data_IF_962097513618
#
_entry.id   IF_962097513618
#
_cell.length_a   1.000
_cell.length_b   1.000
_cell.length_c   1.000
_cell.angle_alpha   90.00
_cell.angle_beta   90.00
_cell.angle_gamma   90.00
#
_symmetry.space_group_name_H-M   'P 1'
#
loop_
_entity.id
_entity.type
_entity.pdbx_description
1 polymer ?
#
# COMPACT_ATOMS: atom_id res chain seq x y z
N UNK A 1 9.82 -19.64 -15.44
CA UNK A 1 8.69 -18.44 -15.35
C UNK A 1 7.58 -18.79 -14.44
N UNK A 2 7.37 -18.31 -13.48
CA UNK A 2 6.61 -18.97 -12.42
C UNK A 2 5.67 -18.39 -12.81
N UNK A 3 4.42 -19.18 -11.85
CA UNK A 3 2.58 -19.34 -12.19
C UNK A 3 2.27 -18.33 -12.44
N UNK A 4 1.05 -18.51 -13.18
CA UNK A 4 0.07 -17.34 -13.36
C UNK A 4 -0.34 -16.45 -12.15
N UNK A 5 -0.83 -17.40 -11.07
CA UNK A 5 -1.22 -17.58 -9.73
C UNK A 5 -0.01 -16.81 -8.57
N UNK A 6 1.32 -17.36 -8.70
CA UNK A 6 2.18 -16.94 -8.42
C UNK A 6 2.40 -15.01 -8.96
N UNK A 7 1.74 -14.46 -9.66
CA UNK A 7 1.83 -13.22 -10.34
C UNK A 7 0.86 -12.52 -9.91
N UNK A 8 -0.59 -12.96 -10.09
CA UNK A 8 -1.81 -12.72 -10.69
C UNK A 8 -2.01 -12.40 -8.53
N UNK A 9 -1.55 -12.88 -7.78
CA UNK A 9 -2.05 -12.83 -6.92
C UNK A 9 -1.79 -11.57 -5.92
N UNK A 10 0.06 -11.44 -6.23
CA UNK A 10 0.58 -10.32 -5.79
C UNK A 10 0.23 -9.24 -6.49
N UNK A 11 -0.34 -9.05 -7.90
CA UNK A 11 -0.62 -7.81 -8.38
C UNK A 11 -1.70 -7.60 -7.62
N UNK A 12 -2.96 -8.17 -8.04
CA UNK A 12 -4.07 -7.55 -6.86
C UNK A 12 -4.21 -7.00 -5.19
N UNK A 13 -3.36 -7.71 -4.64
CA UNK A 13 -3.14 -7.59 -3.47
C UNK A 13 -2.53 -5.86 -3.27
N UNK A 14 -1.50 -5.76 -4.35
CA UNK A 14 -0.72 -4.32 -4.07
C UNK A 14 -2.03 -3.60 -4.93
N UNK A 15 -2.78 -3.45 -5.69
CA UNK A 15 -4.29 -2.85 -6.46
C UNK A 15 -4.98 -2.61 -5.19
N UNK A 16 -5.23 -3.44 -4.67
CA UNK A 16 -6.69 -3.32 -2.96
C UNK A 16 -5.75 -2.40 -2.32
N UNK A 17 -4.17 -2.35 -1.99
CA UNK A 17 -3.68 -2.08 -0.74
C UNK A 17 -3.08 -0.43 -1.54
N UNK A 18 -2.90 0.09 -3.01
CA UNK A 18 -3.07 1.54 -3.35
C UNK A 18 -4.08 1.78 -3.61
N UNK A 19 -5.25 1.04 -3.79
CA UNK A 19 -6.51 1.47 -3.85
C UNK A 19 -7.15 2.52 -2.25
N UNK A 20 -6.94 1.36 -1.65
CA UNK A 20 -6.95 1.84 -0.13
C UNK A 20 -5.76 3.03 0.42
N UNK A 21 -4.62 3.16 0.26
CA UNK A 21 -4.01 4.30 0.53
C UNK A 21 -4.63 5.45 -0.67
N UNK A 22 -4.86 5.23 -1.40
CA UNK A 22 -5.32 6.48 -2.08
C UNK A 22 -6.46 7.21 -1.70
N UNK A 23 -7.10 6.22 -0.96
CA UNK A 23 -8.48 7.04 0.15
C UNK A 23 -7.98 7.67 1.33
N UNK A 24 -6.94 7.09 1.88
CA UNK A 24 -6.32 7.30 2.86
C UNK A 24 -5.65 8.84 2.42
N UNK A 25 -4.35 8.79 1.32
CA UNK A 25 -4.20 9.97 1.09
C UNK A 25 -4.85 10.94 0.73
N UNK A 26 -6.19 10.61 0.07
CA UNK A 26 -6.82 11.83 -0.27
C UNK A 26 -7.67 12.52 1.00
N UNK A 27 -8.19 11.49 2.19
CA UNK A 27 -8.75 12.07 3.31
C UNK A 27 -7.99 12.81 4.23
N UNK A 28 -6.53 12.53 3.84
CA UNK A 28 -5.78 13.36 4.64
C UNK A 28 -5.19 14.44 4.59
N UNK A 29 -4.86 14.44 3.14
CA UNK A 29 -5.15 16.04 1.98
C UNK A 29 -6.25 16.94 2.34
N UNK A 30 -7.18 16.66 2.16
CA UNK A 30 -8.65 17.18 2.43
C UNK A 30 -8.65 17.76 3.91
N UNK A 31 -8.22 17.06 5.09
CA UNK A 31 -8.25 17.16 6.69
C UNK A 31 -6.87 17.90 6.83
N UNK A 32 -5.97 18.54 6.44
CA UNK A 32 -4.90 18.79 6.32
C UNK A 32 -3.98 18.23 7.75
N UNK A 33 -3.89 16.76 7.35
CA UNK A 33 -3.12 15.85 8.25
C UNK A 33 -1.54 16.17 7.90
N UNK A 34 -0.71 15.84 9.34
CA UNK A 34 0.24 16.13 9.26
C UNK A 34 1.07 15.25 9.01
N UNK A 35 0.26 13.81 9.70
CA UNK A 35 0.34 12.25 9.67
C UNK A 35 -0.25 11.73 9.05
N UNK A 36 -0.01 11.02 7.56
CA UNK A 36 -0.83 9.72 6.72
C UNK A 36 -1.96 8.50 7.92
N UNK A 37 -1.07 8.55 9.19
CA UNK A 37 -1.66 7.19 10.00
C UNK A 37 -1.38 7.79 11.11
N UNK A 38 -2.35 8.36 11.78
CA UNK A 38 -2.08 9.05 13.49
C UNK A 38 -2.11 7.77 13.93
N UNK A 39 -1.03 7.93 14.84
CA UNK A 39 -1.23 6.81 16.19
C UNK A 39 -2.39 6.52 16.39
N UNK A 40 -2.50 5.40 16.82
CA UNK A 40 -3.86 5.02 17.52
C UNK A 40 -4.21 5.83 19.18
N UNK A 41 -5.16 5.41 19.59
CA UNK A 41 -5.46 6.29 20.63
C UNK A 41 -5.21 5.32 21.88
N UNK A 42 -4.60 6.10 23.13
CA UNK A 42 -4.06 5.41 24.23
C UNK A 42 -4.93 4.29 24.77
N UNK A 43 -5.22 2.85 25.17
CA UNK A 43 -5.48 1.62 25.34
C UNK A 43 -6.38 2.18 26.46
N UNK A 44 -6.47 2.93 27.37
CA UNK A 44 -6.80 3.87 28.42
C UNK A 44 -8.25 3.99 27.70
N UNK A 45 -8.53 4.69 26.42
CA UNK A 45 -9.84 5.20 26.25
C UNK A 45 -10.23 4.57 25.31
N UNK A 46 -9.95 2.82 24.98
CA UNK A 46 -10.09 2.23 24.01
C UNK A 46 -10.98 0.50 24.31
N UNK A 47 -11.71 0.70 25.77
CA UNK A 47 -12.29 0.18 26.42
C UNK A 47 -12.83 -1.40 25.78
N UNK A 48 -13.67 -0.71 24.16
CA UNK A 48 -15.06 -1.20 23.85
C UNK A 48 -14.75 -2.41 22.81
N UNK A 49 -13.26 -2.61 22.12
CA UNK A 49 -13.51 -3.16 20.56
C UNK A 49 -12.25 -4.35 20.63
N UNK A 50 -12.12 -5.65 20.94
CA UNK A 50 -11.24 -6.19 20.65
C UNK A 50 -10.65 -6.69 19.04
N UNK A 51 -11.91 -6.43 18.05
CA UNK A 51 -11.52 -6.17 16.92
C UNK A 51 -11.09 -4.76 16.31
N UNK A 52 -10.81 -3.60 17.25
CA UNK A 52 -9.72 -2.20 17.15
C UNK A 52 -8.00 -2.92 17.49
N UNK A 53 -8.21 -3.90 18.40
CA UNK A 53 -6.65 -4.19 18.63
C UNK A 53 -5.95 -4.92 17.45
N UNK A 54 -6.38 -5.49 16.39
CA UNK A 54 -5.86 -6.43 15.79
C UNK A 54 -5.03 -5.57 14.57
N UNK A 55 -4.16 -5.08 14.11
CA UNK A 55 -3.58 -4.36 13.41
C UNK A 55 -3.77 -4.92 12.01
N UNK A 56 -5.39 -4.52 11.36
CA UNK A 56 -5.74 -5.46 9.86
C UNK A 56 -4.54 -5.65 8.76
N UNK A 57 -3.24 -4.65 8.74
CA UNK A 57 -2.75 -3.99 7.62
C UNK A 57 -1.87 -5.63 8.00
N UNK A 58 -1.19 -5.79 9.06
CA UNK A 58 0.19 -6.34 9.09
C UNK A 58 -1.12 -7.94 9.73
N UNK A 59 -1.73 -8.11 9.70
CA UNK A 59 -2.48 -9.37 9.77
C UNK A 59 -2.90 -9.92 8.00
N UNK A 60 -3.18 -8.86 7.24
CA UNK A 60 -3.38 -9.32 5.76
C UNK A 60 -2.00 -9.37 5.25
N UNK A 61 -0.93 -8.55 5.24
CA UNK A 61 0.06 -8.81 4.61
C UNK A 61 0.62 -10.33 5.57
N UNK A 62 0.37 -10.58 6.33
CA UNK A 62 0.89 -11.90 6.95
C UNK A 62 0.22 -13.46 5.93
N UNK A 63 -1.46 -13.02 6.20
CA UNK A 63 -2.07 -14.16 5.57
C UNK A 63 -1.95 -14.11 4.07
N UNK A 64 -1.85 -13.19 3.32
CA UNK A 64 -1.15 -12.90 2.05
C UNK A 64 -0.15 -14.06 1.24
N UNK A 65 1.01 -13.31 2.57
CA UNK A 65 2.57 -13.84 1.86
C UNK A 65 2.59 -15.61 2.39
N UNK A 66 2.10 -15.47 3.69
CA UNK A 66 2.33 -17.02 4.04
C UNK A 66 1.23 -17.76 3.08
N UNK A 67 -0.10 -17.78 2.70
CA UNK A 67 -0.86 -18.31 1.38
C UNK A 67 0.47 -18.43 -0.12
N UNK A 68 0.71 -17.65 -0.29
CA UNK A 68 1.70 -17.21 -1.39
C UNK A 68 2.80 -18.01 -1.42
N UNK A 69 3.70 -18.30 -0.64
CA UNK A 69 4.59 -18.97 0.21
C UNK A 69 4.16 -20.74 -0.27
N UNK A 70 3.44 -20.87 0.51
CA UNK A 70 2.62 -22.52 0.58
C UNK A 70 1.82 -22.34 -0.49
N UNK A 71 1.36 -21.60 -1.44
CA UNK A 71 1.10 -21.68 -3.50
C UNK A 71 2.34 -22.24 -4.09
N UNK A 72 3.35 -21.45 -3.51
CA UNK A 72 4.61 -21.41 -4.36
C UNK A 72 5.27 -22.67 -4.00
N UNK A 73 5.09 -23.36 -3.27
CA UNK A 73 6.25 -24.88 -2.98
C UNK A 73 4.91 -25.79 -3.07
N UNK A 74 3.62 -25.90 -2.98
CA UNK A 74 2.74 -27.06 -2.87
C UNK A 74 1.57 -26.91 -4.24
N UNK A 75 1.61 -26.03 -5.15
CA UNK A 75 1.24 -25.77 -6.17
C UNK A 75 1.54 -26.13 -7.46
N UNK A 76 0.82 -26.66 -8.52
CA UNK A 76 -0.63 -27.95 -8.32
C UNK A 76 0.13 -28.54 -7.44
N UNK A 77 -1.66 -29.24 -6.66
CA UNK A 77 -1.38 -30.33 -5.55
C UNK A 77 -0.24 -31.50 -5.88
N UNK A 78 0.69 -32.12 -5.02
CA UNK A 78 1.35 -33.27 -5.49
C UNK A 78 2.38 -33.13 -6.15
N UNK A 79 2.96 -31.44 -6.17
CA UNK A 79 4.30 -30.92 -6.19
C UNK A 79 4.85 -30.57 -5.38
N UNK A 80 6.49 -31.07 -4.61
CA UNK A 80 7.07 -30.39 -3.47
C UNK A 80 8.20 -29.57 -3.92
N UNK A 81 8.34 -28.47 -3.96
CA UNK A 81 9.47 -27.64 -4.41
C UNK A 81 10.46 -27.56 -3.06
N UNK A 82 10.58 -27.32 -1.91
CA UNK A 82 11.16 -27.37 -0.70
C UNK A 82 12.47 -27.85 -1.21
N UNK A 83 12.89 -28.70 -2.08
CA UNK A 83 14.57 -28.77 -2.47
C UNK A 83 15.07 -28.10 -3.10
N UNK A 84 16.15 -27.18 -1.92
CA UNK A 84 17.08 -26.11 -2.63
C UNK A 84 18.30 -26.73 -3.90
N UNK A 85 18.74 -27.85 -2.91
CA UNK A 85 20.11 -28.21 -3.67
C UNK A 85 19.50 -29.63 -4.22
N UNK A 86 19.97 -30.31 -5.49
CA UNK A 86 19.86 -31.82 -5.70
C UNK A 86 21.22 -32.60 -4.53
N UNK A 87 21.07 -32.85 -4.18
CA UNK A 87 21.54 -33.90 -2.87
C UNK A 87 22.56 -35.32 -3.95
N UNK A 88 21.26 -35.72 -4.85
CA UNK A 88 21.58 -36.59 -5.00
C UNK A 88 22.42 -36.85 -6.56
N UNK A 89 22.99 -35.47 -6.90
CA UNK A 89 23.49 -34.96 -8.28
C UNK A 89 24.84 -34.82 -7.56
N UNK A 90 26.13 -35.42 -8.22
CA UNK A 90 27.29 -35.22 -7.65
C UNK A 90 27.82 -33.70 -7.78
N UNK A 91 26.91 -33.13 -9.11
CA UNK A 91 27.47 -31.10 -9.04
C UNK A 91 26.22 -29.94 -7.86
N UNK A 92 25.55 -31.30 -7.60
CA UNK A 92 24.58 -30.25 -6.36
C UNK A 92 24.23 -28.99 -6.68
N UNK A 93 23.24 -29.19 -7.89
CA UNK A 93 23.10 -27.76 -8.70
C UNK A 93 21.58 -27.41 -7.55
N UNK A 94 21.39 -26.40 -7.38
CA UNK A 94 20.28 -25.23 -6.97
C UNK A 94 19.08 -25.50 -8.04
N UNK A 95 18.08 -26.08 -7.18
CA UNK A 95 16.88 -26.09 -8.19
C UNK A 95 15.82 -25.56 -7.94
N UNK A 96 14.65 -25.23 -8.45
CA UNK A 96 14.01 -24.15 -8.29
C UNK A 96 13.95 -22.96 -7.89
N UNK A 97 14.99 -21.96 -9.01
CA UNK A 97 15.30 -20.94 -8.63
C UNK A 97 14.41 -19.49 -8.25
N UNK A 98 13.17 -19.53 -9.76
CA UNK A 98 12.48 -18.84 -9.53
C UNK A 98 11.40 -18.87 -8.88
N UNK A 99 11.17 -20.39 -7.89
CA UNK A 99 10.09 -20.56 -7.01
C UNK A 99 10.84 -19.74 -5.45
N UNK A 100 11.91 -20.41 -5.25
CA UNK A 100 12.97 -19.89 -4.23
C UNK A 100 13.02 -18.16 -4.18
N UNK A 101 13.16 -17.36 -5.27
CA UNK A 101 12.93 -15.87 -5.23
C UNK A 101 11.63 -15.31 -4.93
N UNK A 102 10.23 -15.81 -5.30
CA UNK A 102 9.42 -15.88 -5.06
C UNK A 102 8.71 -16.33 -3.40
N UNK A 103 9.87 -17.21 -2.83
CA UNK A 103 9.40 -17.39 -1.30
C UNK A 103 10.00 -16.31 -0.73
N UNK A 104 11.24 -16.08 -0.98
CA UNK A 104 12.46 -14.76 -0.59
C UNK A 104 11.45 -13.42 -0.17
N UNK A 105 10.70 -13.13 -1.33
CA UNK A 105 9.91 -11.75 -1.70
C UNK A 105 9.06 -11.86 -0.97
N UNK A 106 7.94 -12.84 -0.58
CA UNK A 106 6.44 -13.37 0.31
C UNK A 106 7.11 -13.19 2.03
N UNK A 107 8.97 -13.65 2.00
CA UNK A 107 9.10 -14.02 3.10
C UNK A 107 9.83 -12.38 4.08
N UNK A 108 10.35 -11.26 2.99
CA UNK A 108 10.47 -10.14 3.22
C UNK A 108 9.19 -9.79 3.83
N UNK A 109 7.90 -9.88 2.80
CA UNK A 109 6.65 -8.63 3.13
C UNK A 109 5.96 -9.46 4.42
N UNK A 110 6.25 -10.94 4.49
CA UNK A 110 5.96 -11.60 5.65
C UNK A 110 6.54 -11.02 7.23
N UNK A 111 7.44 -10.53 6.95
CA UNK A 111 8.05 -9.96 7.90
C UNK A 111 8.28 -8.64 8.11
N UNK A 112 7.74 -7.92 7.28
CA UNK A 112 6.72 -6.87 7.50
C UNK A 112 5.43 -6.85 7.98
N UNK A 113 4.83 -7.84 7.57
CA UNK A 113 3.56 -7.55 8.44
C UNK A 113 3.62 -8.05 9.70
N UNK A 114 4.60 -8.97 10.33
CA UNK A 114 5.10 -9.82 11.50
C UNK A 114 5.36 -8.29 12.50
N UNK A 115 6.05 -7.60 11.80
CA UNK A 115 6.79 -6.02 12.74
C UNK A 115 5.78 -5.06 12.55
N UNK A 116 4.68 -5.15 11.79
CA UNK A 116 3.51 -4.30 12.12
C UNK A 116 2.56 -4.60 13.14
N UNK A 117 2.24 -6.26 12.98
CA UNK A 117 1.48 -6.58 14.13
C UNK A 117 2.25 -6.60 15.42
N UNK A 118 3.51 -6.78 15.62
CA UNK A 118 4.35 -6.63 16.99
C UNK A 118 4.65 -5.05 17.48
N UNK A 119 4.80 -4.23 16.64
CA UNK A 119 4.84 -2.67 16.70
C UNK A 119 3.48 -2.52 17.00
N UNK A 120 2.45 -2.36 16.55
CA UNK A 120 0.82 -1.66 16.80
C UNK A 120 0.23 -2.52 18.00
N UNK A 121 0.73 -3.91 18.15
CA UNK A 121 0.11 -4.69 19.65
C UNK A 121 0.40 -3.87 21.01
N UNK A 122 2.00 -3.35 20.68
CA UNK A 122 2.08 -2.82 21.76
C UNK A 122 2.10 -1.26 21.43
N UNK A 123 1.21 -0.81 21.26
CA UNK A 123 0.72 0.50 21.46
C UNK A 123 1.56 1.88 22.14
N UNK A 124 2.11 1.55 23.45
CA UNK A 124 2.73 2.87 24.26
C UNK A 124 4.01 2.45 23.57
N UNK A 125 4.59 2.01 22.45
CA UNK A 125 5.56 1.58 21.58
C UNK A 125 5.87 1.51 20.41
N UNK A 126 5.22 2.00 19.70
CA UNK A 126 4.64 2.11 18.51
C UNK A 126 5.89 2.66 17.25
N UNK A 127 6.44 1.70 16.72
CA UNK A 127 7.71 1.79 15.84
C UNK A 127 7.42 2.24 14.52
N UNK A 128 6.79 3.85 14.29
CA UNK A 128 6.54 3.80 12.84
C UNK A 128 7.83 3.76 12.12
N UNK A 129 9.07 4.06 12.67
CA UNK A 129 10.45 4.29 11.68
C UNK A 129 10.67 2.85 11.71
N UNK A 130 10.70 2.21 12.64
CA UNK A 130 10.71 0.92 12.20
C UNK A 130 9.67 -0.25 10.95
N UNK A 131 8.40 0.28 11.26
CA UNK A 131 7.49 -0.32 10.52
C UNK A 131 7.63 0.12 8.65
N UNK A 132 8.02 1.53 8.56
CA UNK A 132 8.72 1.94 7.31
C UNK A 132 9.69 1.15 6.97
N UNK A 133 10.87 0.90 7.68
CA UNK A 133 12.19 0.79 7.28
C UNK A 133 12.03 -0.42 6.90
N UNK A 134 11.59 -1.72 7.36
CA UNK A 134 11.12 -3.09 7.08
C UNK A 134 9.91 -3.36 5.93
N UNK A 135 9.00 -2.41 5.56
CA UNK A 135 8.37 -2.08 4.36
C UNK A 135 9.20 -1.96 3.52
N UNK A 136 9.93 -0.79 3.49
CA UNK A 136 10.96 -0.04 3.19
C UNK A 136 11.91 -1.82 2.09
N UNK A 137 12.39 -1.75 3.08
CA UNK A 137 13.40 -3.34 3.20
C UNK A 137 13.13 -4.56 2.13
N UNK A 138 11.47 -4.91 1.89
CA UNK A 138 11.10 -5.74 1.56
C UNK A 138 10.69 -5.13 -0.35
N UNK A 139 10.54 -3.96 -0.23
CA UNK A 139 10.98 -3.40 -1.73
C UNK A 139 12.25 -3.62 -2.53
N UNK A 140 12.68 -2.88 -1.65
CA UNK A 140 14.51 -3.29 -2.18
C UNK A 140 15.06 -4.76 -2.01
N UNK A 141 14.52 -5.70 -1.06
CA UNK A 141 15.06 -7.20 -1.56
C UNK A 141 14.06 -7.52 -3.20
N UNK A 142 12.73 -6.58 -3.50
CA UNK A 142 12.08 -7.25 -4.38
C UNK A 142 12.14 -6.89 -5.67
N UNK A 143 13.44 -5.80 -5.70
CA UNK A 143 14.16 -5.14 -6.68
C UNK A 143 15.10 -5.62 -6.99
N UNK A 144 15.97 -6.45 -6.05
CA UNK A 144 17.38 -6.93 -6.14
C UNK A 144 16.85 -8.28 -6.48
N UNK A 145 16.02 -9.14 -6.30
CA UNK A 145 15.14 -10.55 -6.69
C UNK A 145 15.16 -10.39 -7.81
N UNK A 146 14.50 -9.07 -8.40
CA UNK A 146 14.24 -8.73 -9.76
C UNK A 146 15.00 -8.78 -10.79
N UNK A 147 16.38 -7.95 -10.61
CA UNK A 147 17.63 -7.99 -11.26
C UNK A 147 18.27 -9.33 -11.59
N UNK A 148 18.06 -10.57 -10.65
CA UNK A 148 18.71 -11.91 -11.02
C UNK A 148 17.57 -12.65 -11.60
N UNK A 149 16.19 -12.07 -11.63
CA UNK A 149 15.04 -13.02 -12.05
C UNK A 149 14.88 -12.67 -13.27
N UNK A 150 15.55 -11.62 -14.00
CA UNK A 150 15.52 -11.04 -15.37
C UNK A 150 16.72 -12.06 -16.48
N UNK A 151 17.57 -12.86 -15.57
CA UNK A 151 18.56 -13.16 -16.49
C UNK A 151 17.88 -14.42 -17.02
N UNK A 152 18.74 -14.83 -18.55
CA UNK A 152 18.22 -15.62 -19.16
C UNK A 152 17.04 -15.89 -19.48
N UNK A 153 16.12 -14.38 -19.45
CA UNK A 153 14.38 -14.27 -20.19
C UNK A 153 14.67 -13.80 -21.46
N UNK A 154 13.61 -13.89 -22.13
CA UNK A 154 13.38 -13.34 -23.59
C UNK A 154 13.15 -11.82 -23.25
N UNK A 155 13.69 -11.70 -24.47
CA UNK A 155 13.64 -9.70 -24.56
C UNK A 155 12.27 -9.10 -23.80
N UNK A 156 11.22 -9.61 -24.39
CA UNK A 156 9.75 -9.58 -24.13
C UNK A 156 9.20 -9.48 -22.35
N UNK A 157 10.29 -10.54 -22.09
CA UNK A 157 10.27 -10.90 -20.15
C UNK A 157 10.89 -9.88 -19.49
N UNK A 158 12.03 -9.44 -20.56
CA UNK A 158 13.11 -8.70 -19.61
C UNK A 158 12.70 -6.98 -19.38
N UNK A 159 11.48 -6.59 -20.85
CA UNK A 159 11.22 -5.26 -20.58
C UNK A 159 10.36 -5.18 -19.88
N UNK A 160 9.17 -6.21 -19.76
CA UNK A 160 8.25 -5.71 -18.60
C UNK A 160 8.59 -5.87 -17.38
N UNK A 161 9.23 -6.78 -17.03
CA UNK A 161 9.89 -6.62 -15.15
C UNK A 161 10.76 -5.40 -15.35
N UNK A 162 11.81 -4.78 -15.89
CA UNK A 162 12.36 -3.89 -16.18
C UNK A 162 11.25 -2.85 -15.42
N UNK A 163 10.45 -2.48 -16.77
CA UNK A 163 9.21 -1.30 -16.37
C UNK A 163 8.71 -1.70 -15.29
N UNK A 164 8.38 -2.92 -14.26
CA UNK A 164 7.81 -2.93 -13.33
C UNK A 164 9.14 -2.67 -12.51
N UNK A 165 10.38 -2.77 -12.33
CA UNK A 165 11.35 -2.56 -11.50
C UNK A 165 11.26 -1.09 -11.40
N UNK A 166 11.13 -0.34 -11.96
CA UNK A 166 10.88 0.90 -12.17
C UNK A 166 10.12 1.98 -10.85
N UNK A 167 9.11 1.53 -10.56
CA UNK A 167 7.60 2.05 -10.17
C UNK A 167 8.21 1.06 -8.42
N UNK A 168 9.11 0.28 -8.35
CA UNK A 168 9.17 -0.80 -7.71
C UNK A 168 10.23 -0.09 -6.62
N UNK A 169 11.56 0.57 -7.31
CA UNK A 169 12.47 1.31 -6.98
C UNK A 169 12.14 2.76 -6.16
N UNK A 170 11.27 3.23 -6.76
CA UNK A 170 10.95 4.87 -6.57
C UNK A 170 9.90 4.83 -5.01
N UNK A 171 9.05 3.21 -5.07
CA UNK A 171 8.35 3.02 -4.15
C UNK A 171 9.28 2.62 -2.78
N UNK A 172 10.73 2.26 -3.14
CA UNK A 172 11.23 1.56 -2.00
C UNK A 172 12.27 2.75 -1.67
N UNK A 173 12.03 3.75 -2.83
CA UNK A 173 13.34 5.27 -2.35
C UNK A 173 11.94 6.25 -1.43
N UNK A 174 11.06 6.05 -1.67
CA UNK A 174 10.00 7.25 -1.01
C UNK A 174 9.94 6.63 0.23
N UNK A 175 9.80 5.18 0.87
CA UNK A 175 9.83 4.50 1.91
C UNK A 175 10.81 4.96 2.53
N UNK A 176 11.95 4.84 2.34
CA UNK A 176 13.29 5.37 2.77
C UNK A 176 13.31 6.37 3.26
N UNK A 177 12.84 7.49 2.39
CA UNK A 177 13.00 9.22 2.53
C UNK A 177 11.56 9.31 3.92
N UNK A 178 10.31 8.56 3.88
CA UNK A 178 9.08 8.76 4.90
C UNK A 178 9.99 8.16 6.09
N UNK A 179 11.10 7.51 6.41
CA UNK A 179 11.72 7.40 8.16
C UNK A 179 12.28 8.60 8.40
N UNK A 180 12.69 9.29 7.42
CA UNK A 180 13.62 10.41 8.43
C UNK A 180 12.36 11.71 7.80
N UNK A 181 11.97 11.79 7.11
CA UNK A 181 10.89 12.78 6.85
C UNK A 181 9.13 12.30 6.56
N UNK A 182 8.87 12.20 7.65
CA UNK A 182 7.74 11.40 7.52
C UNK A 182 6.44 12.46 7.48
N UNK A 183 6.30 13.57 7.33
CA UNK A 183 5.38 14.76 7.29
C UNK A 183 5.18 15.53 5.70
N UNK A 184 5.86 15.19 5.08
CA UNK A 184 5.49 15.99 3.65
C UNK A 184 4.11 14.65 2.49
N UNK A 185 2.80 15.37 2.22
CA UNK A 185 2.05 15.43 1.37
C UNK A 185 2.91 14.98 -0.13
N UNK A 186 3.69 15.27 -0.61
CA UNK A 186 3.84 14.93 -1.82
C UNK A 186 4.76 13.59 -2.28
N UNK A 187 5.09 13.14 -0.94
CA UNK A 187 5.74 11.85 -0.92
C UNK A 187 4.72 10.71 -0.88
N UNK A 188 3.61 10.71 0.21
CA UNK A 188 2.33 10.33 0.23
C UNK A 188 1.94 10.23 -1.24
N UNK A 189 1.73 11.01 -1.82
CA UNK A 189 1.17 10.70 -2.95
C UNK A 189 1.83 10.42 -3.92
N UNK A 190 2.58 10.87 -4.08
CA UNK A 190 4.10 9.88 -5.16
C UNK A 190 4.07 8.67 -4.97
N UNK A 191 4.05 7.82 -3.74
CA UNK A 191 4.14 6.65 -2.66
C UNK A 191 3.12 6.11 -3.98
N UNK A 192 2.29 6.41 -3.33
CA UNK A 192 0.84 5.75 -3.43
C UNK A 192 0.32 6.14 -5.30
N UNK A 193 0.91 7.20 -5.81
CA UNK A 193 0.84 6.82 -7.44
C UNK A 193 1.82 5.92 -8.22
N UNK A 194 2.77 5.88 -7.37
CA UNK A 194 3.69 4.95 -8.05
C UNK A 194 3.61 3.26 -7.22
N UNK A 195 2.37 2.97 -6.26
CA UNK A 195 1.96 1.85 -5.77
C UNK A 195 0.17 1.41 -6.90
N UNK A 196 -0.25 2.50 -7.74
CA UNK A 196 -0.98 2.53 -8.56
C UNK A 196 -0.08 2.05 -9.65
N UNK A 197 0.90 2.17 -10.44
CA UNK A 197 1.42 1.82 -11.50
C UNK A 197 1.99 0.21 -11.43
N UNK A 198 2.67 0.31 -10.42
CA UNK A 198 2.89 -1.19 -9.91
C UNK A 198 2.31 -1.90 -10.32
N UNK A 199 1.07 -1.81 -9.32
CA UNK A 199 -0.11 -2.88 -9.27
C UNK A 199 -0.68 -2.71 -10.33
N UNK A 200 -1.35 -1.62 -11.39
CA UNK A 200 -1.69 -2.10 -12.75
C UNK A 200 -0.60 -2.51 -13.71
N UNK A 201 0.31 -2.49 -13.25
CA UNK A 201 1.44 -3.21 -14.66
C UNK A 201 1.64 -4.11 -14.21
N UNK A 202 1.44 -4.74 -12.86
CA UNK A 202 1.64 -6.40 -12.41
C UNK A 202 0.79 -7.08 -13.27
N UNK A 203 -0.76 -5.99 -13.37
CA UNK A 203 -2.16 -6.96 -13.81
C UNK A 203 -1.66 -7.28 -15.33
N UNK A 204 -1.07 -5.91 -16.66
CA UNK A 204 -0.86 -5.98 -17.35
C UNK A 204 0.41 -6.99 -17.81
N UNK A 205 1.54 -7.28 -16.93
CA UNK A 205 2.23 -8.94 -16.91
C UNK A 205 1.58 -9.85 -17.07
N UNK A 206 1.08 -10.04 -16.34
CA UNK A 206 -0.10 -11.08 -15.97
C UNK A 206 -0.69 -11.64 -18.00
N UNK A 207 -1.52 -10.16 -17.99
CA UNK A 207 -2.07 -10.92 -19.30
C UNK A 207 -1.53 -10.69 -20.45
N UNK A 208 -0.37 -10.37 -20.60
CA UNK A 208 0.87 -10.38 -21.17
C UNK A 208 1.76 -12.10 -21.57
N UNK A 209 2.11 -12.53 -20.46
CA UNK A 209 2.68 -13.33 -20.09
C UNK A 209 1.65 -14.80 -20.32
N UNK A 210 0.44 -14.87 -19.82
CA UNK A 210 -0.37 -15.85 -19.92
C UNK A 210 -1.93 -16.43 -19.90
N UNK A 211 -2.18 -14.89 -20.77
CA UNK A 211 -3.28 -14.68 -21.09
C UNK A 211 -3.38 -13.01 -22.04
N UNK A 212 -3.06 -13.50 -23.46
CA UNK A 212 -3.05 -12.64 -24.43
C UNK A 212 -4.76 -12.11 -24.98
N UNK A 213 -5.16 -11.28 -24.91
CA UNK A 213 -6.42 -10.80 -25.40
C UNK A 213 -6.62 -11.38 -26.70
N UNK A 214 -5.85 -11.89 -27.94
CA UNK A 214 -5.62 -12.23 -29.08
C UNK A 214 -5.74 -13.53 -29.24
N UNK A 215 -5.62 -14.35 -28.28
CA UNK A 215 -5.09 -15.73 -27.80
C UNK A 215 -3.41 -16.41 -28.30
N UNK A 216 -3.02 -14.94 -29.07
CA UNK A 216 -1.66 -15.36 -29.58
C UNK A 216 -0.60 -14.85 -28.82
N UNK A 217 0.50 -15.66 -28.36
CA UNK A 217 1.99 -15.16 -28.13
C UNK A 217 2.65 -13.79 -28.52
N UNK A 218 3.18 -12.84 -27.57
CA UNK A 218 4.08 -11.90 -28.28
C UNK A 218 4.79 -12.15 -28.94
N UNK A 219 5.33 -11.26 -30.02
CA UNK A 219 6.87 -11.34 -30.54
C UNK A 219 8.00 -11.19 -29.52
N UNK A 220 8.58 -12.19 -29.16
CA UNK A 220 9.61 -11.31 -28.03
C UNK A 220 10.64 -10.62 -28.61
N UNK A 221 10.87 -11.21 -29.97
CA UNK A 221 12.14 -10.22 -30.68
C UNK A 221 11.63 -9.41 -31.54
N UNK A 222 10.35 -8.59 -32.00
CA UNK A 222 9.97 -8.13 -32.50
C UNK A 222 10.30 -6.28 -31.81
N UNK A 223 11.04 -5.51 -32.42
CA UNK A 223 11.62 -4.06 -31.38
C UNK A 223 10.10 -3.51 -31.86
N UNK A 224 8.91 -3.25 -32.58
CA UNK A 224 7.98 -2.77 -32.62
C UNK A 224 7.55 -3.37 -31.41
N UNK A 225 6.86 -4.54 -30.90
CA UNK A 225 6.35 -4.85 -30.17
C UNK A 225 6.70 -4.74 -28.85
N UNK A 226 8.03 -4.70 -28.74
CA UNK A 226 8.61 -4.14 -27.49
C UNK A 226 8.97 -2.48 -26.68
N UNK A 227 8.60 -1.90 -28.38
CA UNK A 227 8.26 -0.25 -28.07
C UNK A 227 6.99 0.21 -27.79
N UNK A 228 5.94 -1.19 -28.18
CA UNK A 228 4.49 -0.46 -27.77
C UNK A 228 4.54 -0.99 -26.51
N UNK A 229 5.34 -1.82 -25.85
CA UNK A 229 5.02 -1.99 -24.40
C UNK A 229 5.63 -1.06 -23.48
N UNK A 230 6.81 -0.06 -23.89
CA UNK A 230 6.56 1.26 -23.42
C UNK A 230 5.69 1.74 -23.46
N UNK A 231 5.14 2.14 -24.34
CA UNK A 231 3.70 3.16 -24.52
C UNK A 231 2.65 3.19 -23.81
N UNK A 232 2.59 1.64 -23.57
CA UNK A 232 1.79 0.97 -22.93
C UNK A 232 2.18 1.62 -21.60
N UNK A 233 3.08 1.38 -21.08
CA UNK A 233 3.57 1.80 -19.65
C UNK A 233 3.56 2.88 -19.60
N UNK A 234 3.74 3.71 -20.68
CA UNK A 234 3.14 4.98 -20.58
C UNK A 234 1.65 5.78 -20.08
N UNK A 235 0.84 4.77 -20.82
CA UNK A 235 -0.72 5.15 -20.39
C UNK A 235 -0.66 4.20 -18.78
N UNK A 236 -0.30 3.50 -18.82
CA UNK A 236 -0.47 2.96 -17.17
C UNK A 236 -0.06 3.90 -15.83
N UNK A 237 0.94 4.80 -16.38
CA UNK A 237 1.20 5.94 -15.56
C UNK A 237 -0.12 7.19 -15.48
N UNK A 238 -0.09 7.44 -16.39
CA UNK A 238 -1.53 8.34 -16.66
C UNK A 238 -2.94 7.73 -16.13
N UNK A 239 -2.67 6.29 -16.47
CA UNK A 239 -4.17 5.70 -15.68
C UNK A 239 -4.07 5.87 -13.92
N UNK A 240 -3.02 5.36 -13.91
CA UNK A 240 -2.52 5.65 -11.93
C UNK A 240 -2.49 7.09 -11.48
N UNK A 241 -2.15 7.97 -12.45
CA UNK A 241 -2.48 9.86 -11.61
C UNK A 241 -4.27 9.90 -11.72
N UNK A 242 -4.34 9.45 -13.12
CA UNK A 242 -6.22 9.55 -13.24
C UNK A 242 -7.18 8.66 -12.02
N UNK A 243 -6.90 7.39 -11.48
CA UNK A 243 -7.51 6.82 -10.55
C UNK A 243 -6.93 8.05 -9.38
N UNK A 244 -5.87 8.10 -8.90
CA UNK A 244 -5.60 8.78 -7.86
C UNK A 244 -6.80 10.21 -7.90
N UNK A 245 -6.36 10.46 -8.92
CA UNK A 245 -7.15 12.35 -8.79
C UNK A 245 -9.09 11.86 -9.06
N UNK A 246 -9.61 11.21 -9.32
CA UNK A 246 -10.27 10.30 -9.23
C UNK A 246 -11.41 10.16 -7.66
N UNK A 247 -10.35 9.38 -6.95
CA UNK A 247 -10.78 8.86 -5.75
C UNK A 247 -10.57 10.20 -4.74
N UNK A 248 -9.41 11.15 -5.14
CA UNK A 248 -9.62 12.30 -4.61
C UNK A 248 -10.79 12.92 -4.93
N UNK A 249 -11.40 13.25 -6.01
CA UNK A 249 -12.65 13.72 -6.54
C UNK A 249 -13.54 13.15 -5.27
N UNK A 250 -13.99 11.79 -5.59
CA UNK A 250 -15.15 11.33 -4.55
C UNK A 250 -14.88 11.59 -3.36
N UNK A 251 -13.34 11.26 -2.52
CA UNK A 251 -13.78 12.10 -1.47
C UNK A 251 -13.47 13.69 -1.13
N UNK A 252 -13.56 14.68 -2.03
CA UNK A 252 -13.92 15.98 -1.75
C UNK A 252 -15.07 16.07 -1.97
N UNK A 253 -15.74 15.55 -2.83
CA UNK A 253 -17.48 15.38 -2.90
C UNK A 253 -17.86 15.11 -1.49
N UNK A 254 -17.72 13.85 -1.17
CA UNK A 254 -18.00 13.10 0.40
C UNK A 254 -18.19 14.19 1.36
N UNK A 255 -16.79 14.34 1.38
CA UNK A 255 -16.54 15.49 2.73
C UNK A 255 -17.21 16.69 2.46
N UNK A 256 -17.31 17.20 1.43
CA UNK A 256 -18.12 18.50 1.58
C UNK A 256 -19.42 18.04 1.65
N UNK A 257 -20.26 17.01 0.99
CA UNK A 257 -21.20 16.78 1.13
C UNK A 257 -21.61 16.08 2.68
N UNK A 258 -20.80 15.64 3.69
CA UNK A 258 -20.89 15.48 5.24
C UNK A 258 -20.73 16.63 6.27
N UNK A 259 -19.97 17.51 5.42
CA UNK A 259 -19.87 19.32 6.32
C UNK A 259 -21.44 19.93 6.03
N UNK A 260 -21.54 19.81 4.79
CA UNK A 260 -23.14 20.73 4.56
C UNK A 260 -24.04 20.05 5.10
N UNK A 261 -23.73 18.70 5.09
CA UNK A 261 -25.29 17.86 6.63
C UNK A 261 -24.65 18.35 7.73
N UNK A 262 -23.76 18.73 8.39
CA UNK A 262 -23.67 19.14 9.44
C UNK A 262 -23.88 20.50 9.80
N UNK A 263 -23.83 21.43 8.78
CA UNK A 263 -23.76 22.77 8.91
C UNK A 263 -25.18 23.12 8.52
N UNK A 264 -26.36 23.04 9.22
CA UNK A 264 -27.55 23.63 9.21
C UNK A 264 -28.44 23.46 10.58
N UNK A 265 -28.69 24.86 11.15
CA UNK A 265 -28.15 26.13 11.54
C UNK A 265 -28.16 25.97 13.38
N UNK A 266 -27.20 25.95 13.75
CA UNK A 266 -26.63 26.96 14.97
C UNK A 266 -27.13 28.18 15.24
N UNK A 267 -28.31 28.36 16.19
CA UNK A 267 -28.95 29.72 16.16
C UNK A 267 -28.26 30.92 16.31
N UNK A 268 -29.13 32.01 15.32
CA UNK A 268 -27.92 33.25 15.83
C UNK A 268 -28.25 33.73 17.05
N UNK A 269 -27.31 33.67 17.70
CA UNK A 269 -26.79 34.14 19.21
C UNK A 269 -27.20 36.01 18.82
N UNK A 270 -28.18 36.05 19.42
CA UNK A 270 -28.95 37.80 19.37
C UNK A 270 -28.22 37.95 20.57
N UNK A 271 -27.90 38.84 20.86
CA UNK A 271 -27.40 39.38 22.22
C UNK A 271 -28.28 40.30 22.97
N UNK A 272 -28.65 39.56 23.90
CA UNK A 272 -29.69 40.17 25.03
C UNK A 272 -29.50 41.62 24.88
N UNK A 273 -30.18 42.88 24.79
CA UNK A 273 -30.44 44.22 24.88
C UNK A 273 -30.08 44.23 26.31
N UNK A 274 -28.64 44.56 26.93
CA UNK A 274 -28.46 44.94 28.22
C UNK A 274 -29.13 46.73 28.53
N UNK A 275 -30.21 46.32 29.20
CA UNK A 275 -30.96 47.39 30.01
C UNK A 275 -30.07 47.79 31.56
N UNK A 276 -29.41 48.66 31.54
CA UNK A 276 -28.78 48.93 32.40
C UNK A 276 -29.92 49.46 33.75
N UNK A 277 -30.61 48.82 34.28
CA UNK A 277 -31.29 48.72 35.49
C UNK A 277 -30.73 48.52 36.94
N UNK A 278 -30.09 49.31 37.52
CA UNK A 278 -29.14 49.05 38.44
C UNK A 278 -30.11 49.02 39.75
N UNK A 279 -31.57 48.39 40.11
CA UNK A 279 -32.12 48.06 41.09
C UNK A 279 -31.96 46.69 41.71
N UNK A 280 -31.84 45.86 41.11
CA UNK A 280 -31.42 44.71 41.90
C UNK A 280 -30.38 44.39 42.75
N UNK A 281 -29.61 45.19 42.37
CA UNK A 281 -27.87 45.26 42.85
C UNK A 281 -27.54 46.53 43.93
N UNK A 282 -28.38 47.43 44.16
CA UNK A 282 -29.34 47.92 45.41
C UNK A 282 -30.09 47.78 46.59
N UNK A 283 -30.85 47.07 45.96
CA UNK A 283 -31.70 45.72 47.11
C UNK A 283 -31.02 45.33 47.85
N UNK A 284 -29.63 44.04 47.35
CA UNK A 284 -28.83 43.34 48.09
C UNK A 284 -27.76 44.00 48.93
N UNK A 285 -27.79 45.15 48.58
CA UNK A 285 -26.88 46.06 49.55
C UNK A 285 -27.52 46.44 50.85
N UNK A 286 -28.66 46.41 51.01
CA UNK A 286 -29.59 47.19 51.84
C UNK A 286 -29.90 46.20 53.04
N UNK A 287 -29.74 44.74 52.51
CA UNK A 287 -30.23 43.44 53.28
C UNK A 287 -28.76 43.42 53.89
N UNK A 288 -27.81 43.96 53.65
CA UNK A 288 -26.47 43.59 54.38
C UNK A 288 -26.05 44.55 55.78
N UNK A 289 -26.85 45.59 55.90
CA UNK A 289 -26.39 46.65 57.38
C UNK A 289 -27.36 45.93 57.75
#
# INVERSE_FOLDING_TARGET
>A
MGTLLGHLMPGMFFLFYSLYYSVLVSLALLREQRLLKLPLPPREKRRQRWWQLVPLEGVVKVVITTTGIVAEFFYPPGVNRLMMVDWEDPQRPFLFKDNWQHITMYGFFLFSGVVDIVSQSCQARQKMKLERAVEALAFHVLVLLMATHIENKSALEIRVHVLFMVPTFLVALVLTIEIWVPDQPPLWVLKTWMGLVLSNWMLQLCVIMYAPPSGQPWRADSPMDLAFLTIFFCWHLALGAAVLAAVYALCSLWHRRGSSCIEVPCTRYQPCPTDPSNEDLEKLRAEAM
#
